data_IF_211088084992
#
_entry.id   IF_211088084992
#
_cell.length_a   1.000
_cell.length_b   1.000
_cell.length_c   1.000
_cell.angle_alpha   90.00
_cell.angle_beta   90.00
_cell.angle_gamma   90.00
#
_symmetry.space_group_name_H-M   'P 1'
#
loop_
_entity.id
_entity.type
_entity.pdbx_description
1 polymer ?
#
# COMPACT_ATOMS: atom_id res chain seq x y z
N UNK A 1 -0.16 -18.39 -2.48
CA UNK A 1 0.47 -16.88 -2.11
C UNK A 1 -0.04 -16.95 -0.58
N UNK A 2 0.59 -16.26 0.19
CA UNK A 2 -0.62 -15.69 1.34
C UNK A 2 -0.74 -14.09 1.53
N UNK A 3 -1.71 -14.24 2.43
CA UNK A 3 -2.81 -13.03 2.79
C UNK A 3 -3.04 -12.79 4.16
N UNK A 4 -3.51 -11.42 4.61
CA UNK A 4 -4.37 -11.05 5.46
C UNK A 4 -5.05 -9.62 5.34
N UNK A 5 -6.13 -9.64 5.91
CA UNK A 5 -7.37 -9.11 5.96
C UNK A 5 -7.59 -8.70 6.60
N UNK A 6 -8.11 -7.13 6.77
CA UNK A 6 -8.16 -5.83 7.91
C UNK A 6 -9.13 -5.36 7.41
N UNK A 7 -9.67 -4.65 9.31
CA UNK A 7 -11.11 -3.65 8.34
C UNK A 7 -9.70 -2.38 9.01
N UNK A 8 -10.24 -1.48 8.59
CA UNK A 8 -9.66 -0.28 8.21
C UNK A 8 -10.76 0.70 8.79
N UNK A 9 -10.77 1.29 9.52
CA UNK A 9 -11.51 2.78 10.48
C UNK A 9 -10.81 3.62 10.53
N UNK A 10 -11.43 4.71 9.37
CA UNK A 10 -11.18 6.31 9.46
C UNK A 10 -11.65 7.21 10.99
N UNK A 11 -10.91 7.81 11.43
CA UNK A 11 -11.59 8.03 12.72
C UNK A 11 -12.65 9.40 12.77
N UNK A 12 -12.10 10.27 11.50
CA UNK A 12 -13.25 11.67 11.48
C UNK A 12 -14.55 11.20 10.77
N UNK A 13 -14.87 10.15 9.88
CA UNK A 13 -15.66 9.87 8.97
C UNK A 13 -16.23 8.69 9.91
N UNK A 14 -15.91 8.15 10.45
CA UNK A 14 -16.31 6.62 11.09
C UNK A 14 -16.19 5.45 9.63
N UNK A 15 -15.78 6.11 8.46
CA UNK A 15 -16.08 5.22 7.27
C UNK A 15 -15.08 4.09 7.75
N UNK A 16 -15.93 2.78 7.40
CA UNK A 16 -14.60 1.65 7.34
C UNK A 16 -14.54 1.03 6.00
N UNK A 17 -13.43 0.52 5.45
CA UNK A 17 -13.12 -0.26 4.44
C UNK A 17 -12.57 -1.35 5.03
N UNK A 18 -12.46 -2.38 3.78
CA UNK A 18 -12.35 -3.75 3.87
C UNK A 18 -10.93 -3.91 3.27
N UNK A 19 -9.83 -4.49 3.92
CA UNK A 19 -8.64 -4.41 3.19
C UNK A 19 -8.00 -5.44 3.17
N UNK A 20 -7.43 -6.27 1.82
CA UNK A 20 -6.61 -7.59 1.71
C UNK A 20 -5.46 -7.21 1.34
N UNK A 21 -4.44 -7.42 1.83
CA UNK A 21 -3.11 -7.59 1.29
C UNK A 21 -2.96 -9.25 0.81
N UNK A 22 -1.97 -9.08 0.39
CA UNK A 22 -1.38 -10.30 -0.38
C UNK A 22 -0.04 -10.35 -1.60
N UNK A 23 0.41 -11.48 -1.26
CA UNK A 23 1.34 -12.12 -2.14
C UNK A 23 0.40 -13.10 -2.79
N UNK A 24 0.57 -12.83 -4.32
CA UNK A 24 -0.54 -13.65 -5.12
C UNK A 24 0.45 -14.29 -6.12
N UNK A 25 1.70 -14.39 -6.58
CA UNK A 25 2.40 -14.74 -7.24
C UNK A 25 4.16 -14.37 -7.38
N UNK A 26 4.76 -15.15 -8.28
CA UNK A 26 6.07 -14.77 -8.29
C UNK A 26 6.52 -14.24 -9.66
N UNK A 27 7.06 -13.60 -10.29
CA UNK A 27 7.46 -13.67 -11.77
C UNK A 27 9.36 -13.38 -11.82
N UNK A 28 9.60 -14.31 -12.07
CA UNK A 28 11.37 -14.67 -12.02
C UNK A 28 11.63 -14.80 -10.51
N UNK A 29 12.60 -13.28 -10.20
CA UNK A 29 12.95 -13.29 -8.68
C UNK A 29 11.89 -12.15 -7.95
N UNK A 30 11.15 -11.72 -8.56
CA UNK A 30 10.10 -10.67 -8.15
C UNK A 30 8.72 -11.12 -7.50
N UNK A 31 7.91 -10.68 -6.83
CA UNK A 31 6.30 -10.96 -5.96
C UNK A 31 5.51 -9.95 -6.72
N UNK A 32 4.61 -10.67 -6.57
CA UNK A 32 3.69 -10.02 -7.18
C UNK A 32 2.71 -9.72 -5.92
N UNK A 33 2.70 -8.57 -5.10
CA UNK A 33 1.93 -7.86 -3.80
C UNK A 33 0.72 -7.66 -4.78
N UNK A 34 -0.64 -7.39 -3.81
CA UNK A 34 -2.11 -7.65 -4.26
C UNK A 34 -2.66 -6.51 -2.79
N UNK A 35 -3.34 -5.48 -3.34
CA UNK A 35 -4.16 -4.80 -2.10
C UNK A 35 -5.21 -4.68 -3.01
N UNK A 36 -6.36 -5.30 -2.00
CA UNK A 36 -7.88 -5.02 -2.21
C UNK A 36 -8.46 -4.53 -1.63
N UNK A 37 -9.02 -3.25 -1.64
CA UNK A 37 -10.43 -2.63 -0.98
C UNK A 37 -11.35 -2.65 -1.14
N UNK A 38 -11.96 -2.44 0.01
CA UNK A 38 -13.78 -2.28 -0.55
C UNK A 38 -14.06 -1.90 0.85
N UNK A 39 -15.05 -0.45 0.58
CA UNK A 39 -16.01 0.02 1.27
C UNK A 39 -17.19 -0.21 0.76
N UNK A 40 -17.48 -1.14 0.23
CA UNK A 40 -19.07 -1.51 0.36
C UNK A 40 -19.89 -0.88 -0.92
N UNK A 41 -19.39 0.31 -1.25
CA UNK A 41 -19.99 1.03 -2.71
C UNK A 41 -18.47 0.67 -3.63
N UNK A 42 -17.10 0.96 -3.57
CA UNK A 42 -16.08 0.88 -3.98
C UNK A 42 -14.91 -0.49 -3.90
N UNK A 43 -15.03 -1.01 -5.09
CA UNK A 43 -13.56 -2.09 -4.75
C UNK A 43 -12.82 -1.53 -5.84
N UNK A 44 -11.63 -1.53 -5.33
CA UNK A 44 -10.53 -1.24 -5.49
C UNK A 44 -9.24 -1.78 -5.51
N UNK A 45 -8.46 -2.26 -6.50
CA UNK A 45 -7.40 -3.47 -6.69
C UNK A 45 -6.70 -2.94 -7.19
N UNK A 46 -5.08 -3.09 -6.64
CA UNK A 46 -3.76 -2.51 -6.78
C UNK A 46 -2.87 -3.62 -6.31
N UNK A 47 -2.18 -3.62 -7.53
CA UNK A 47 -1.07 -5.03 -8.16
C UNK A 47 -0.06 -4.67 -8.74
N UNK A 48 0.89 -5.19 -8.07
CA UNK A 48 2.94 -4.41 -7.94
C UNK A 48 3.09 -6.15 -7.87
N UNK A 49 3.99 -5.91 -8.90
CA UNK A 49 5.73 -6.71 -8.97
C UNK A 49 6.62 -5.91 -8.64
N UNK A 50 7.26 -6.24 -7.69
CA UNK A 50 8.03 -5.67 -6.68
C UNK A 50 9.31 -6.86 -7.03
N UNK A 51 10.25 -6.05 -7.27
CA UNK A 51 12.01 -6.64 -7.15
C UNK A 51 13.22 -5.87 -6.52
N UNK A 52 13.38 -6.65 -5.02
CA UNK A 52 14.24 -6.39 -4.04
C UNK A 52 13.18 -5.64 -2.98
N UNK A 53 14.12 -4.64 -1.82
CA UNK A 53 12.91 -4.18 -1.18
C UNK A 53 11.70 -3.04 -1.39
N UNK A 54 10.62 -4.22 -0.59
CA UNK A 54 9.27 -3.71 -0.72
C UNK A 54 9.44 -2.17 -0.12
N UNK A 55 9.99 -2.01 0.86
CA UNK A 55 10.35 -0.56 1.32
C UNK A 55 10.64 0.51 0.39
N UNK A 56 11.83 0.28 -0.48
CA UNK A 56 11.82 0.66 -1.63
C UNK A 56 11.21 1.07 -3.00
N UNK A 57 10.28 2.19 -3.11
CA UNK A 57 9.26 2.38 -4.27
C UNK A 57 9.84 2.35 -5.90
N UNK A 58 11.08 2.03 -5.36
CA UNK A 58 11.91 2.14 -7.37
C UNK A 58 12.11 0.43 -7.11
N UNK A 59 11.87 -0.12 -6.39
CA UNK A 59 11.78 -1.32 -6.92
C UNK A 59 10.17 -2.09 -7.34
N UNK A 60 9.22 -1.08 -7.64
CA UNK A 60 8.14 -1.59 -8.12
C UNK A 60 8.48 -1.36 -9.66
N UNK A 61 8.35 -2.68 -10.51
CA UNK A 61 8.20 -2.83 -11.91
C UNK A 61 7.27 -2.54 -12.60
N UNK A 62 5.86 -3.20 -12.23
CA UNK A 62 4.55 -2.95 -12.93
C UNK A 62 3.28 -2.47 -11.86
N UNK A 63 2.25 -1.89 -12.11
CA UNK A 63 1.44 -1.03 -11.31
C UNK A 63 0.08 -1.54 -12.52
N UNK A 64 -0.72 -2.53 -11.70
CA UNK A 64 -2.12 -3.13 -12.07
C UNK A 64 -3.12 -2.01 -11.37
N UNK A 65 -3.66 -1.34 -11.81
CA UNK A 65 -4.94 -0.55 -11.34
C UNK A 65 -6.34 -1.42 -11.77
N UNK A 66 -7.16 -1.62 -11.12
CA UNK A 66 -8.74 -2.15 -11.13
C UNK A 66 -9.44 -1.31 -10.16
N UNK A 67 -10.88 -0.94 -10.41
CA UNK A 67 -11.66 -0.13 -9.96
C UNK A 67 -13.20 -0.48 -10.23
N UNK A 68 -13.76 -0.80 -9.59
CA UNK A 68 -14.80 -1.43 -9.99
C UNK A 68 -15.32 -2.74 -10.92
N UNK A 69 -15.85 -2.33 -11.85
CA UNK A 69 -16.06 -3.63 -12.93
C UNK A 69 -15.13 -2.69 -14.07
N UNK A 70 -14.66 -1.95 -14.40
CA UNK A 70 -13.26 -1.38 -14.95
C UNK A 70 -12.70 -2.31 -14.86
N UNK A 71 -12.13 -2.53 -16.78
CA UNK A 71 -11.02 -3.81 -17.22
C UNK A 71 -9.49 -2.86 -16.18
N UNK A 72 -9.12 -4.28 -15.47
CA UNK A 72 -7.60 -3.65 -14.61
C UNK A 72 -6.73 -3.32 -16.20
N UNK A 73 -6.11 -2.02 -15.54
CA UNK A 73 -5.72 -0.88 -15.94
C UNK A 73 -3.53 -1.39 -15.77
N UNK A 74 -2.70 -1.38 -16.79
CA UNK A 74 -1.12 -1.46 -16.51
C UNK A 74 -0.87 -0.47 -16.76
N UNK A 75 0.03 0.51 -15.77
CA UNK A 75 0.46 1.80 -15.96
C UNK A 75 1.65 1.08 -16.93
N UNK A 76 1.60 2.54 -17.89
CA UNK A 76 3.08 2.16 -18.77
C UNK A 76 4.56 2.59 -18.21
N UNK A 77 5.59 1.71 -18.56
CA UNK A 77 6.70 1.68 -17.90
C UNK A 77 7.33 3.29 -17.84
N UNK A 78 7.19 4.02 -18.74
CA UNK A 78 7.61 4.98 -18.59
C UNK A 78 6.95 6.04 -17.68
N UNK A 79 5.69 5.33 -17.43
CA UNK A 79 5.03 6.51 -16.02
C UNK A 79 5.07 6.01 -14.39
N UNK A 80 5.66 4.51 -14.76
CA UNK A 80 5.39 3.88 -13.56
C UNK A 80 6.47 4.43 -11.85
N UNK A 81 7.14 5.38 -12.50
CA UNK A 81 7.62 6.59 -11.63
C UNK A 81 6.60 7.49 -10.95
N UNK A 82 5.74 8.19 -11.64
CA UNK A 82 4.82 8.82 -11.54
C UNK A 82 3.73 7.69 -10.56
N UNK A 83 3.48 6.09 -11.12
CA UNK A 83 2.23 5.58 -10.56
C UNK A 83 3.40 5.24 -9.12
N UNK A 84 4.38 5.34 -9.01
CA UNK A 84 5.32 4.84 -7.56
C UNK A 84 4.68 5.95 -6.64
N UNK A 85 4.96 7.40 -6.95
CA UNK A 85 4.15 8.58 -5.96
C UNK A 85 2.66 8.29 -5.89
N UNK A 86 2.24 8.05 -6.42
CA UNK A 86 0.38 7.78 -6.54
C UNK A 86 0.11 6.81 -5.38
N UNK A 87 1.21 5.74 -5.76
CA UNK A 87 0.95 4.58 -4.48
C UNK A 87 1.61 4.67 -3.35
N UNK A 88 2.36 5.61 -3.25
CA UNK A 88 3.05 5.83 -2.10
C UNK A 88 1.81 6.75 -0.92
N UNK A 89 1.44 7.51 -2.12
CA UNK A 89 0.55 8.41 -1.60
C UNK A 89 -0.44 8.06 -0.96
N UNK A 90 -1.49 7.15 -1.83
CA UNK A 90 -2.20 6.11 -1.77
C UNK A 90 -2.53 4.97 -0.35
N UNK A 91 -1.08 4.68 0.04
CA UNK A 91 -0.55 4.14 1.16
C UNK A 91 -0.35 5.00 2.60
N UNK A 92 -0.24 6.21 2.12
CA UNK A 92 0.08 7.31 3.06
C UNK A 92 -1.69 7.94 3.91
N UNK A 93 -2.20 8.19 2.99
CA UNK A 93 -3.59 8.75 3.21
C UNK A 93 -4.11 7.49 3.82
N UNK A 94 -3.96 6.50 3.88
CA UNK A 94 -5.04 5.17 4.42
C UNK A 94 -3.74 4.80 5.38
N UNK A 95 -2.78 4.74 5.76
CA UNK A 95 -1.93 3.80 6.87
C UNK A 95 -2.15 4.93 7.89
N UNK A 96 -2.17 6.62 7.37
CA UNK A 96 -1.78 7.71 8.12
C UNK A 96 -0.34 7.68 8.96
N UNK A 97 0.36 7.42 8.10
CA UNK A 97 1.39 7.21 7.90
C UNK A 97 2.73 7.66 6.92
N UNK A 98 3.41 8.42 6.94
CA UNK A 98 3.81 9.32 5.91
C UNK A 98 4.78 8.05 5.37
N UNK A 99 5.52 7.65 4.06
CA UNK A 99 6.06 7.44 3.31
C UNK A 99 6.74 7.27 2.13
N UNK A 100 6.19 9.01 2.04
CA UNK A 100 7.50 9.13 0.71
C UNK A 100 8.49 10.61 1.57
N UNK A 101 9.65 10.42 1.52
CA UNK A 101 10.52 11.53 1.90
C UNK A 101 10.83 11.53 3.73
N UNK A 102 10.60 10.86 4.21
CA UNK A 102 10.16 10.77 6.01
C UNK A 102 12.03 10.76 6.41
N UNK A 103 12.74 11.60 5.86
CA UNK A 103 13.89 11.75 6.95
C UNK A 103 13.99 11.63 8.30
N UNK A 104 14.71 10.64 9.11
CA UNK A 104 14.05 10.32 10.90
C UNK A 104 13.06 10.30 11.03
N UNK A 105 12.46 9.37 10.68
CA UNK A 105 11.41 7.81 10.90
C UNK A 105 12.20 7.15 12.01
N UNK A 106 11.56 6.61 12.69
CA UNK A 106 12.48 5.82 13.35
C UNK A 106 11.02 4.68 13.91
N UNK A 107 11.68 3.46 14.30
CA UNK A 107 11.41 2.36 14.39
C UNK A 107 11.57 2.08 16.39
N UNK A 108 10.78 2.21 17.00
CA UNK A 108 10.77 2.09 18.26
C UNK A 108 9.87 0.59 18.72
N UNK A 109 10.65 -0.13 19.56
CA UNK A 109 10.07 -1.44 20.17
C UNK A 109 9.73 -0.93 21.82
N UNK A 110 8.10 -0.85 21.96
CA UNK A 110 7.90 -0.30 22.84
C UNK A 110 7.31 -1.36 24.07
N UNK A 111 7.84 -2.59 23.64
CA UNK A 111 7.40 -3.95 24.47
C UNK A 111 6.32 -5.52 23.89
N UNK A 112 5.63 -5.70 24.71
CA UNK A 112 5.07 -6.94 23.96
C UNK A 112 3.50 -7.07 25.08
N UNK A 113 2.69 -7.21 24.43
CA UNK A 113 0.96 -7.19 24.99
C UNK A 113 0.78 -8.57 24.28
N UNK A 114 -0.51 -9.00 24.72
CA UNK A 114 -1.88 -9.73 24.42
C UNK A 114 -2.56 -8.96 23.87
N UNK A 115 -3.38 -9.03 22.82
CA UNK A 115 -4.09 -8.69 21.37
C UNK A 115 -4.86 -9.42 21.40
N UNK A 116 -6.39 -9.43 21.31
CA UNK A 116 -7.61 -10.35 20.73
C UNK A 116 -8.23 -8.96 19.38
N UNK A 117 -8.50 -9.89 18.39
CA UNK A 117 -8.94 -9.35 17.02
C UNK A 117 -9.52 -10.43 16.87
N UNK A 118 -10.85 -10.34 16.04
CA UNK A 118 -11.42 -11.44 14.99
C UNK A 118 -10.52 -12.13 14.62
N UNK A 119 -9.03 -11.96 13.87
CA UNK A 119 -8.29 -13.08 13.91
C UNK A 119 -7.77 -14.18 14.83
N UNK A 120 -8.36 -13.85 16.50
CA UNK A 120 -8.04 -14.32 16.74
C UNK A 120 -7.46 -13.77 18.12
N UNK A 121 -6.36 -14.49 18.98
CA UNK A 121 -5.65 -13.74 20.01
C UNK A 121 -4.24 -14.07 20.41
N UNK A 122 -3.63 -13.09 20.68
CA UNK A 122 -1.96 -13.24 20.07
C UNK A 122 -1.00 -12.57 21.21
N UNK A 123 0.41 -12.93 21.41
CA UNK A 123 1.20 -12.18 21.86
C UNK A 123 1.80 -11.38 20.74
N UNK A 124 2.12 -10.28 20.92
CA UNK A 124 2.18 -9.19 19.81
C UNK A 124 3.46 -8.18 20.28
N UNK A 125 4.57 -7.93 19.80
CA UNK A 125 5.18 -7.07 19.88
C UNK A 125 4.48 -5.39 19.47
N UNK A 126 4.96 -4.85 20.41
CA UNK A 126 4.25 -3.43 20.21
C UNK A 126 4.99 -2.81 19.61
N UNK A 127 5.00 -1.61 18.19
CA UNK A 127 5.87 -1.38 17.88
C UNK A 127 5.33 0.18 17.50
N UNK A 128 6.70 1.29 17.45
CA UNK A 128 5.78 2.69 17.14
C UNK A 128 6.81 3.25 16.13
N UNK A 129 6.11 4.02 15.01
CA UNK A 129 6.66 4.89 14.06
C UNK A 129 7.06 6.06 14.73
N UNK A 130 7.81 6.61 15.12
CA UNK A 130 7.95 7.89 15.59
C UNK A 130 8.98 9.11 14.88
N UNK A 131 8.72 10.02 14.79
CA UNK A 131 9.30 10.98 14.14
C UNK A 131 10.66 11.65 14.52
N UNK A 132 11.70 12.55 13.67
CA UNK A 132 12.57 13.24 14.41
C UNK A 132 12.67 13.86 15.95
N UNK A 133 11.55 14.60 16.11
CA UNK A 133 11.00 14.64 17.41
C UNK A 133 10.57 14.28 18.40
N UNK A 134 10.61 12.73 17.86
CA UNK A 134 10.04 11.76 19.27
C UNK A 134 8.39 11.41 18.99
N UNK A 135 7.64 12.60 18.67
CA UNK A 135 6.31 12.34 18.00
C UNK A 135 5.81 10.87 17.16
N UNK A 136 5.01 10.02 18.24
CA UNK A 136 4.23 9.11 17.75
C UNK A 136 3.04 9.42 16.71
N UNK A 137 3.72 8.61 15.57
CA UNK A 137 2.90 8.59 14.62
C UNK A 137 2.02 7.71 14.17
N UNK A 138 2.34 6.43 14.56
CA UNK A 138 1.73 5.14 14.70
C UNK A 138 2.31 4.13 15.95
N UNK A 139 1.28 3.28 16.41
CA UNK A 139 1.68 2.05 16.81
C UNK A 139 1.06 1.16 16.13
N UNK A 140 1.54 -0.18 16.55
CA UNK A 140 1.47 -1.21 15.97
C UNK A 140 1.66 -2.40 16.49
N UNK A 141 0.42 -3.27 16.52
CA UNK A 141 0.74 -4.72 17.21
C UNK A 141 1.47 -6.04 16.39
N UNK A 142 2.81 -6.33 16.22
CA UNK A 142 3.44 -7.40 15.31
C UNK A 142 3.61 -8.40 15.77
N UNK A 143 3.48 -9.56 14.89
CA UNK A 143 3.51 -11.29 15.58
C UNK A 143 3.99 -11.88 13.82
N UNK A 144 5.07 -12.13 14.03
CA UNK A 144 5.46 -12.31 12.55
C UNK A 144 5.22 -13.87 11.84
N UNK A 145 4.50 -14.41 12.53
CA UNK A 145 3.17 -15.92 11.94
C UNK A 145 2.46 -15.24 10.77
N UNK A 146 1.98 -13.80 10.94
CA UNK A 146 1.30 -12.74 10.09
C UNK A 146 1.62 -12.64 8.95
N UNK A 147 1.28 -13.43 7.88
CA UNK A 147 1.91 -12.43 6.68
C UNK A 147 0.52 -12.05 5.77
N UNK A 148 1.28 -10.46 4.83
CA UNK A 148 2.98 -10.64 4.85
C UNK A 148 3.27 -9.64 5.49
N UNK A 149 2.94 -9.10 6.48
CA UNK A 149 3.23 -7.70 6.82
C UNK A 149 3.32 -7.88 8.49
N UNK A 150 2.56 -9.21 8.78
CA UNK A 150 3.19 -9.24 10.49
C UNK A 150 2.02 -8.61 11.59
N UNK A 151 1.30 -6.86 10.86
CA UNK A 151 0.55 -6.35 11.83
C UNK A 151 -0.90 -7.41 12.33
N UNK A 152 -1.22 -7.29 13.85
CA UNK A 152 -2.66 -7.62 14.24
C UNK A 152 -3.18 -6.48 14.12
N UNK A 153 -3.24 -5.32 14.74
CA UNK A 153 -3.81 -4.60 14.87
C UNK A 153 -2.31 -3.14 14.80
N UNK A 154 -2.90 -1.67 13.81
CA UNK A 154 -2.14 -0.51 13.63
C UNK A 154 -3.38 0.70 14.40
N UNK A 155 -2.83 1.74 14.78
CA UNK A 155 -3.27 2.90 15.37
C UNK A 155 -2.18 4.37 15.01
N UNK A 156 -3.15 5.16 13.82
CA UNK A 156 -2.60 6.53 13.59
C UNK A 156 -3.55 7.73 14.94
N UNK A 157 -3.60 8.63 14.11
CA UNK A 157 -4.31 10.08 14.74
C UNK A 157 -5.40 9.51 14.29
N UNK A 158 -5.56 9.27 12.60
CA UNK A 158 -6.53 9.30 11.60
C UNK A 158 -7.59 7.97 11.91
N UNK A 159 -6.38 6.83 11.61
CA UNK A 159 -7.05 5.75 11.19
C UNK A 159 -6.75 4.74 12.32
N UNK A 160 -7.40 3.37 12.28
CA UNK A 160 -7.18 2.45 13.09
C UNK A 160 -7.43 1.12 12.18
N UNK A 161 -6.96 -0.10 12.74
CA UNK A 161 -6.96 -1.44 11.61
C UNK A 161 -6.65 -2.35 12.93
N UNK A 162 -7.66 -2.91 12.25
CA UNK A 162 -7.98 -4.35 12.82
C UNK A 162 -7.26 -5.87 12.01
N UNK A 163 -7.07 -6.56 12.27
CA UNK A 163 -6.71 -8.09 11.66
C UNK A 163 -8.56 -9.09 11.53
N UNK A 164 -8.73 -9.03 10.80
CA UNK A 164 -10.09 -9.55 10.45
C UNK A 164 -9.29 -11.41 10.05
N UNK A 165 -8.79 -11.90 9.47
CA UNK A 165 -8.36 -13.15 8.88
C UNK A 165 -7.07 -12.68 8.07
N UNK A 166 -6.24 -14.27 7.84
CA UNK A 166 -4.46 -14.59 7.34
C UNK A 166 -4.51 -15.81 7.34
N UNK A 167 -4.22 -15.86 5.97
CA UNK A 167 -3.89 -17.37 5.74
C UNK A 167 -2.94 -18.06 4.57
N UNK A 168 -2.55 -18.87 3.97
CA UNK A 168 -2.10 -19.06 2.82
C UNK A 168 -3.33 -19.54 1.32
N UNK A 169 -2.75 -19.78 0.81
CA UNK A 169 -3.46 -20.34 -0.71
C UNK A 169 -4.03 -18.80 -1.37
N UNK A 170 -3.20 -17.60 -1.45
CA UNK A 170 -4.05 -16.33 -1.79
C UNK A 170 -3.74 -16.70 -3.37
N UNK A 171 -4.86 -16.15 -3.90
CA UNK A 171 -4.84 -15.99 -5.43
C UNK A 171 -5.14 -14.56 -6.09
N UNK A 172 -4.83 -14.11 -7.12
CA UNK A 172 -4.66 -12.40 -7.47
C UNK A 172 -6.40 -12.49 -8.01
N UNK A 173 -7.00 -11.24 -7.45
CA UNK A 173 -8.45 -11.02 -7.72
C UNK A 173 -8.16 -9.87 -8.95
N UNK A 174 -7.40 -9.91 -9.46
CA UNK A 174 -7.40 -9.81 -11.10
C UNK A 174 -7.20 -11.12 -12.26
N UNK A 175 -8.18 -11.34 -12.84
CA UNK A 175 -8.38 -12.72 -13.26
C UNK A 175 -7.68 -12.38 -14.97
N UNK A 176 -8.36 -11.17 -15.24
CA UNK A 176 -8.35 -10.63 -16.73
C UNK A 176 -7.13 -9.90 -16.95
N UNK A 177 -6.59 -9.79 -18.35
CA UNK A 177 -5.23 -9.66 -18.92
C UNK A 177 -5.53 -7.77 -18.77
N UNK A 178 -4.49 -7.38 -18.04
CA UNK A 178 -4.70 -5.69 -18.01
C UNK A 178 -4.58 -5.38 -19.32
N UNK A 179 -4.90 -3.95 -19.53
CA UNK A 179 -5.07 -3.20 -20.17
C UNK A 179 -4.23 -1.94 -20.03
N UNK A 180 -3.01 -1.53 -21.25
CA UNK A 180 -2.16 -0.94 -21.00
C UNK A 180 -3.45 0.82 -21.14
N UNK A 181 -2.82 1.14 -19.75
CA UNK A 181 -3.22 2.83 -19.22
C UNK A 181 -3.16 3.49 -20.64
N UNK A 182 -4.54 4.10 -20.86
CA UNK A 182 -4.07 5.35 -22.05
C UNK A 182 -3.49 6.44 -21.59
N UNK A 183 -2.65 7.61 -21.65
CA UNK A 183 -2.35 8.76 -21.20
C UNK A 183 -3.36 9.80 -21.26
N UNK A 184 -4.11 10.34 -20.55
CA UNK A 184 -5.37 11.55 -20.49
C UNK A 184 -5.18 12.10 -21.68
N UNK A 185 -6.21 12.13 -22.36
CA UNK A 185 -6.60 13.46 -23.56
C UNK A 185 -6.27 14.75 -22.88
N UNK A 186 -4.98 15.55 -23.82
CA UNK A 186 -4.30 16.66 -23.32
C UNK A 186 -2.91 16.29 -22.70
N UNK A 187 -2.05 15.24 -22.25
CA UNK A 187 -0.97 15.08 -22.60
C UNK A 187 -0.64 14.96 -23.72
N UNK A 188 0.90 16.11 -23.85
CA UNK A 188 1.45 16.07 -25.24
C UNK A 188 1.92 15.06 -25.21
N UNK A 189 2.04 14.11 -26.47
CA UNK A 189 3.11 13.12 -27.08
C UNK A 189 4.44 13.74 -27.38
N UNK A 190 5.39 13.34 -26.31
CA UNK A 190 6.43 13.62 -26.23
C UNK A 190 6.69 14.35 -25.46
N UNK A 191 6.24 15.06 -23.80
CA UNK A 191 7.54 15.42 -22.87
C UNK A 191 8.84 14.83 -22.76
N UNK A 192 9.64 15.29 -22.60
CA UNK A 192 10.52 14.80 -22.26
C UNK A 192 11.15 14.67 -20.96
N UNK A 193 11.09 13.19 -20.18
CA UNK A 193 11.51 12.33 -19.11
C UNK A 193 12.02 13.66 -17.79
N UNK A 194 10.94 13.86 -16.99
CA UNK A 194 11.75 14.52 -15.69
C UNK A 194 11.46 15.86 -15.66
N UNK A 195 10.65 16.79 -16.78
CA UNK A 195 10.07 17.93 -15.62
C UNK A 195 9.07 17.76 -14.98
N UNK A 196 8.65 18.61 -13.77
CA UNK A 196 7.89 19.06 -12.95
C UNK A 196 7.10 20.06 -13.95
N UNK A 197 5.29 19.93 -13.53
CA UNK A 197 4.34 20.94 -13.91
C UNK A 197 5.38 22.40 -13.35
N UNK A 198 5.76 23.43 -14.92
CA UNK A 198 5.37 24.67 -14.23
C UNK A 198 7.20 25.40 -14.71
N UNK A 199 8.00 24.72 -15.16
CA UNK A 199 9.33 25.48 -16.01
C UNK A 199 8.96 25.62 -16.93
N UNK A 200 8.47 26.65 -17.73
CA UNK A 200 8.54 27.46 -19.06
C UNK A 200 10.32 27.60 -19.13
N UNK A 201 10.32 27.17 -20.52
CA UNK A 201 11.84 27.52 -20.81
C UNK A 201 11.90 29.13 -20.92
N UNK A 202 13.43 29.76 -19.65
CA UNK A 202 13.43 30.80 -19.76
C UNK A 202 13.72 31.45 -21.57
N UNK A 203 13.23 32.27 -22.22
CA UNK A 203 13.94 32.69 -23.15
C UNK A 203 15.07 33.51 -23.32
N UNK A 204 15.61 33.32 -24.02
CA UNK A 204 17.01 34.03 -24.72
C UNK A 204 17.05 35.57 -24.32
#
# INVERSE_FOLDING_TARGET
>A
GVWSEYRVVEKDSGKTTRMRMAIVGREGDGWWYEVVQDDGEHRNIVKMLVRGDPDDPDNIERLILKSGDAPASEMPKDFVAMGRRMAVHMFERRSGVPAAGAEGLRLERAGRRKVTVPAGTFEAEVHRIVDSQGKVLATYDFVPKVKPFGVVTSQTDTTTMELLGYGTGAKSAVTETPVPMTAPPGMPAGMPRGMPPGVGPKGQ
#
